data_IF_055590061983
#
_entry.id   IF_055590061983
#
_cell.length_a   1.000
_cell.length_b   1.000
_cell.length_c   1.000
_cell.angle_alpha   90.00
_cell.angle_beta   90.00
_cell.angle_gamma   90.00
#
_symmetry.space_group_name_H-M   'P 1'
#
loop_
_entity.id
_entity.type
_entity.pdbx_description
1 polymer ?
#
# COMPACT_ATOMS: atom_id res chain seq x y z
N UNK A 1 -18.67 32.23 -23.94
CA UNK A 1 -19.14 31.81 -23.11
C UNK A 1 -18.39 31.50 -21.91
N UNK A 2 -19.09 32.00 -20.80
CA UNK A 2 -18.37 32.32 -19.85
C UNK A 2 -18.42 29.89 -19.36
N UNK A 3 -17.32 29.24 -18.98
CA UNK A 3 -17.65 27.86 -18.86
C UNK A 3 -18.73 27.61 -17.12
N UNK A 4 -19.46 26.84 -17.18
CA UNK A 4 -19.69 26.77 -16.19
C UNK A 4 -19.27 25.50 -15.12
N UNK A 5 -18.96 25.88 -13.71
CA UNK A 5 -18.42 25.80 -12.97
C UNK A 5 -18.20 24.37 -12.78
N UNK A 6 -17.09 23.54 -12.17
CA UNK A 6 -17.25 22.08 -12.86
C UNK A 6 -17.86 21.96 -11.26
N UNK A 7 -18.41 20.44 -11.21
CA UNK A 7 -19.05 19.97 -9.94
C UNK A 7 -18.09 18.93 -9.34
N UNK A 8 -18.00 18.65 -8.34
CA UNK A 8 -17.22 18.12 -7.44
C UNK A 8 -16.79 16.65 -8.09
N UNK A 9 -17.75 16.25 -8.46
CA UNK A 9 -17.81 14.68 -9.43
C UNK A 9 -16.69 15.03 -10.50
N UNK A 10 -16.37 15.87 -11.27
CA UNK A 10 -15.79 16.35 -12.25
C UNK A 10 -14.83 16.97 -11.73
N UNK A 11 -14.48 17.23 -10.66
CA UNK A 11 -13.25 17.95 -10.34
C UNK A 11 -12.76 16.27 -9.38
N UNK A 12 -13.52 15.72 -8.86
CA UNK A 12 -13.03 14.40 -8.16
C UNK A 12 -12.25 13.71 -8.99
N UNK A 13 -12.72 13.10 -10.49
CA UNK A 13 -12.76 12.43 -11.70
C UNK A 13 -11.21 12.95 -12.22
N UNK A 14 -11.06 14.21 -12.49
CA UNK A 14 -10.36 14.77 -12.83
C UNK A 14 -8.69 15.19 -12.03
N UNK A 15 -9.24 14.94 -10.81
CA UNK A 15 -7.94 13.88 -9.55
C UNK A 15 -7.54 12.96 -9.89
N UNK A 16 -8.54 12.01 -10.12
CA UNK A 16 -8.27 10.16 -10.54
C UNK A 16 -7.15 10.19 -11.87
N UNK A 17 -7.61 11.31 -12.44
CA UNK A 17 -6.99 10.53 -13.73
C UNK A 17 -5.41 11.37 -13.95
N UNK A 18 -5.42 12.37 -13.59
CA UNK A 18 -3.96 13.05 -12.69
C UNK A 18 -3.05 12.10 -12.52
N UNK A 19 -3.58 11.44 -11.43
CA UNK A 19 -2.96 10.00 -10.33
C UNK A 19 -2.90 9.03 -11.19
N UNK A 20 -3.15 8.31 -12.12
CA UNK A 20 -3.77 7.30 -12.92
C UNK A 20 -2.65 7.54 -14.22
N UNK A 21 -2.76 8.73 -14.81
CA UNK A 21 -1.49 9.15 -15.61
C UNK A 21 0.02 9.06 -14.82
N UNK A 22 0.14 9.49 -13.52
CA UNK A 22 1.25 10.42 -12.90
C UNK A 22 1.68 8.34 -12.15
N UNK A 23 0.71 7.19 -12.10
CA UNK A 23 1.61 6.19 -11.41
C UNK A 23 1.77 5.79 -12.63
N UNK A 24 1.58 6.06 -13.95
CA UNK A 24 1.37 4.99 -14.91
C UNK A 24 2.99 4.92 -15.12
N UNK A 25 3.28 6.62 -15.54
CA UNK A 25 4.85 7.53 -16.03
C UNK A 25 6.00 6.80 -14.99
N UNK A 26 5.34 7.06 -13.55
CA UNK A 26 6.52 6.64 -12.84
C UNK A 26 7.26 5.44 -12.63
N UNK A 27 5.80 3.95 -12.98
CA UNK A 27 5.85 2.48 -13.40
C UNK A 27 6.62 2.44 -14.53
N UNK A 28 6.40 2.75 -15.95
CA UNK A 28 6.81 3.11 -17.56
C UNK A 28 8.88 3.75 -17.00
N UNK A 29 8.82 4.73 -16.59
CA UNK A 29 10.02 5.56 -16.50
C UNK A 29 10.89 5.79 -15.62
N UNK A 30 10.04 5.66 -14.35
CA UNK A 30 10.74 5.98 -12.75
C UNK A 30 10.38 7.39 -12.58
N UNK A 31 10.42 7.62 -10.62
CA UNK A 31 9.81 8.66 -10.65
C UNK A 31 10.28 10.12 -10.60
N UNK A 32 11.74 10.14 -10.99
CA UNK A 32 12.63 11.18 -11.54
C UNK A 32 12.34 11.54 -12.81
N UNK A 33 11.84 10.53 -13.34
CA UNK A 33 10.80 11.43 -15.01
C UNK A 33 9.43 11.83 -14.62
N UNK A 34 8.85 11.87 -13.77
CA UNK A 34 7.86 12.25 -13.28
C UNK A 34 7.74 13.88 -13.49
N UNK A 35 7.45 14.53 -14.40
CA UNK A 35 6.68 15.49 -14.11
C UNK A 35 5.50 16.16 -14.98
N UNK A 36 4.89 17.46 -14.14
CA UNK A 36 3.79 17.86 -14.73
C UNK A 36 3.65 18.25 -16.08
N UNK A 37 4.54 18.44 -16.82
CA UNK A 37 4.38 19.06 -17.86
C UNK A 37 4.21 17.62 -19.05
N UNK A 38 4.70 16.41 -18.11
CA UNK A 38 4.82 14.80 -18.84
C UNK A 38 3.29 14.64 -18.58
N UNK A 39 2.41 14.50 -17.19
CA UNK A 39 1.62 14.29 -17.26
C UNK A 39 0.36 15.14 -18.32
N UNK A 40 0.61 16.24 -18.12
CA UNK A 40 -0.46 17.89 -18.98
C UNK A 40 -0.12 16.65 -20.42
N UNK A 41 0.93 16.90 -20.85
CA UNK A 41 1.27 16.32 -22.34
C UNK A 41 0.02 14.67 -22.37
N UNK A 42 0.25 13.44 -22.03
CA UNK A 42 -0.30 12.52 -22.18
C UNK A 42 -1.69 11.92 -21.59
N UNK A 43 -2.47 13.61 -21.22
CA UNK A 43 -3.76 13.98 -20.48
C UNK A 43 -4.11 14.48 -21.52
N UNK A 44 -3.43 15.26 -22.79
CA UNK A 44 -4.38 16.05 -23.85
C UNK A 44 -4.47 17.49 -23.29
N UNK A 45 -4.04 18.35 -22.19
CA UNK A 45 -4.30 19.22 -21.26
C UNK A 45 -2.79 20.20 -21.53
N UNK A 46 -3.38 21.75 -20.52
CA UNK A 46 -2.13 22.29 -20.13
C UNK A 46 -1.46 22.12 -19.31
N UNK A 47 0.36 22.40 -18.81
CA UNK A 47 0.33 22.04 -17.70
C UNK A 47 -0.46 22.90 -16.33
N UNK A 48 -1.05 24.18 -16.52
CA UNK A 48 -2.02 24.90 -16.07
C UNK A 48 -2.95 24.46 -15.26
N UNK A 49 -3.38 23.67 -16.58
CA UNK A 49 -4.72 22.68 -15.64
C UNK A 49 -4.20 21.46 -14.75
N UNK A 50 -3.18 20.85 -14.85
CA UNK A 50 -2.99 20.32 -13.70
C UNK A 50 -1.95 21.32 -12.37
N UNK A 51 -1.86 22.32 -12.60
CA UNK A 51 -1.48 23.41 -11.09
C UNK A 51 -2.76 23.69 -10.42
N UNK A 52 -4.05 23.62 -11.08
CA UNK A 52 -5.44 23.97 -10.81
C UNK A 52 -5.46 22.91 -9.34
N UNK A 53 -5.17 21.44 -9.54
CA UNK A 53 -4.95 19.97 -8.99
C UNK A 53 -4.35 20.04 -7.36
N UNK A 54 -2.98 19.85 -8.15
CA UNK A 54 -1.67 19.53 -7.61
C UNK A 54 -0.46 20.88 -8.09
N UNK A 55 -0.12 20.99 -6.83
CA UNK A 55 1.39 21.96 -6.77
C UNK A 55 2.51 21.53 -7.31
N UNK A 56 2.81 19.98 -7.33
CA UNK A 56 3.93 20.00 -7.56
C UNK A 56 4.10 18.47 -7.75
N UNK A 57 5.09 17.48 -8.55
CA UNK A 57 5.07 16.09 -8.44
C UNK A 57 5.23 15.56 -7.14
N UNK A 58 5.55 15.98 -6.08
CA UNK A 58 5.88 15.30 -4.99
C UNK A 58 4.41 15.02 -4.38
N UNK A 59 3.53 15.99 -4.11
CA UNK A 59 2.16 16.39 -3.85
C UNK A 59 1.63 15.15 -4.76
N UNK A 60 1.61 15.07 -6.13
CA UNK A 60 0.86 13.92 -6.83
C UNK A 60 1.22 12.40 -6.40
N UNK A 61 2.51 12.17 -6.23
CA UNK A 61 3.87 10.77 -5.59
C UNK A 61 2.67 10.62 -4.20
N UNK A 62 2.72 11.90 -3.35
CA UNK A 62 1.92 11.20 -2.03
C UNK A 62 0.81 10.77 -2.08
N UNK A 63 -0.51 11.67 -3.08
CA UNK A 63 -1.79 11.81 -3.01
C UNK A 63 -1.45 10.11 -4.38
N UNK A 64 -1.05 9.41 -4.91
CA UNK A 64 -1.00 8.27 -5.38
C UNK A 64 -0.70 7.07 -4.13
N UNK A 65 0.29 7.32 -3.30
CA UNK A 65 0.74 6.15 -1.87
C UNK A 65 -0.61 6.67 -1.16
N UNK A 66 -1.15 7.40 -0.63
CA UNK A 66 -2.24 7.48 0.43
C UNK A 66 -3.23 6.84 -0.66
N UNK A 67 -3.87 7.32 -1.86
CA UNK A 67 -5.23 6.54 -2.15
C UNK A 67 -4.36 4.65 -2.21
N UNK A 68 -3.38 4.32 -2.57
CA UNK A 68 -3.05 3.03 -2.34
C UNK A 68 -2.79 2.37 -0.84
N UNK A 69 -2.50 3.16 0.07
CA UNK A 69 -2.48 2.20 1.28
C UNK A 69 -4.53 2.86 1.73
N UNK A 70 -5.47 3.83 1.31
CA UNK A 70 -6.90 3.85 1.57
C UNK A 70 -7.58 2.51 0.69
N UNK A 71 -7.07 2.08 -0.36
CA UNK A 71 -7.58 1.26 -1.00
C UNK A 71 -7.14 0.01 -0.14
N UNK A 72 -5.58 -0.17 0.43
CA UNK A 72 -5.40 -1.69 1.45
C UNK A 72 -6.09 -1.87 2.29
N UNK A 73 -6.21 -0.43 2.79
CA UNK A 73 -7.47 -0.53 4.42
C UNK A 73 -8.31 -0.92 4.15
N UNK A 74 -9.39 -0.63 3.25
CA UNK A 74 -10.15 -0.85 3.17
C UNK A 74 -10.96 -2.50 2.42
N UNK A 75 -9.73 -2.83 1.75
CA UNK A 75 -9.43 -4.06 1.27
C UNK A 75 -9.52 -4.96 2.88
N UNK A 76 -8.81 -4.85 3.06
CA UNK A 76 -8.30 -5.51 4.74
C UNK A 76 -9.50 -5.31 5.86
N UNK A 77 -10.19 -4.41 6.00
CA UNK A 77 -10.88 -4.05 6.60
C UNK A 77 -12.67 -4.85 6.14
N UNK A 78 -11.98 -4.87 4.79
CA UNK A 78 -13.83 -5.34 4.19
C UNK A 78 -13.59 -6.98 4.52
N UNK A 79 -12.62 -7.07 4.30
CA UNK A 79 -12.49 -8.58 4.35
C UNK A 79 -12.17 -9.49 5.67
N UNK A 80 -12.18 -8.45 6.67
CA UNK A 80 -11.87 -9.17 8.13
C UNK A 80 -13.12 -8.62 9.18
N UNK A 81 -14.02 -8.01 8.32
CA UNK A 81 -15.29 -7.70 9.09
C UNK A 81 -16.56 -8.89 9.37
N UNK A 82 -16.51 -9.75 8.63
CA UNK A 82 -17.49 -10.79 9.04
C UNK A 82 -17.16 -12.14 9.58
N UNK A 83 -15.66 -12.00 10.61
CA UNK A 83 -15.39 -12.99 11.42
C UNK A 83 -15.24 -11.98 12.72
N UNK A 84 -15.71 -12.47 13.57
CA UNK A 84 -15.66 -12.37 15.00
C UNK A 84 -14.14 -12.89 15.49
N UNK A 85 -13.91 -14.22 15.19
CA UNK A 85 -12.97 -15.21 15.54
C UNK A 85 -11.48 -14.32 14.89
N UNK A 86 -10.20 -13.89 15.93
CA UNK A 86 -9.16 -13.57 15.66
C UNK A 86 -8.13 -14.24 14.41
N UNK A 87 -8.31 -15.69 14.14
CA UNK A 87 -7.97 -16.22 13.64
C UNK A 87 -8.14 -16.28 12.07
N UNK A 88 -9.59 -16.50 12.00
CA UNK A 88 -10.64 -15.88 10.90
C UNK A 88 -10.04 -14.52 10.26
N UNK A 89 -10.66 -13.66 11.46
CA UNK A 89 -9.95 -12.22 10.81
C UNK A 89 -8.53 -12.05 10.01
N UNK A 90 -7.50 -12.99 10.96
CA UNK A 90 -5.69 -12.51 10.30
C UNK A 90 -6.00 -13.58 9.33
N UNK A 91 -6.29 -14.61 8.83
CA UNK A 91 -6.74 -15.55 7.55
C UNK A 91 -7.27 -14.38 6.49
N UNK A 92 -8.25 -13.87 6.80
CA UNK A 92 -8.90 -13.14 5.99
C UNK A 92 -7.85 -11.92 5.03
N UNK A 93 -6.90 -10.77 5.96
CA UNK A 93 -6.75 -9.76 5.82
C UNK A 93 -5.42 -9.87 5.13
N UNK A 94 -4.61 -11.64 5.76
CA UNK A 94 -3.41 -11.81 4.67
C UNK A 94 -3.77 -12.27 3.66
N UNK A 95 -5.00 -12.97 3.49
CA UNK A 95 -5.24 -13.11 1.81
C UNK A 95 -6.07 -11.77 1.33
N UNK A 96 -6.40 -10.99 1.79
CA UNK A 96 -6.41 -9.64 1.69
C UNK A 96 -5.56 -9.04 1.03
N UNK A 97 -4.05 -8.87 1.67
CA UNK A 97 -3.01 -8.05 1.57
C UNK A 97 -2.44 -8.65 0.36
N UNK A 98 -2.33 -9.93 -0.12
CA UNK A 98 -2.13 -10.65 -0.85
C UNK A 98 -2.73 -10.47 -2.29
N UNK A 99 -4.02 -10.63 -2.22
CA UNK A 99 -5.16 -9.93 -3.76
C UNK A 99 -4.37 -8.92 -3.87
N UNK A 100 -4.73 -7.43 -2.93
CA UNK A 100 -3.97 -6.52 -3.17
C UNK A 100 -2.83 -6.20 -3.91
N UNK A 101 -1.63 -6.84 -3.40
CA UNK A 101 -0.41 -6.56 -4.14
C UNK A 101 -0.48 -7.42 -5.71
N UNK A 102 -0.80 -8.30 -5.78
CA UNK A 102 -0.97 -9.30 -7.22
C UNK A 102 -2.04 -8.59 -7.97
N UNK A 103 -3.11 -7.38 -7.76
CA UNK A 103 -4.29 -7.34 -8.32
C UNK A 103 -3.65 -5.85 -8.63
N UNK A 104 -3.06 -5.30 -7.52
CA UNK A 104 -2.77 -3.83 -8.10
C UNK A 104 -1.32 -3.57 -7.75
N UNK A 105 -0.42 -4.55 -8.56
CA UNK A 105 1.01 -4.44 -8.94
C UNK A 105 1.53 -2.72 -8.83
N UNK A 106 1.58 -1.87 -9.62
CA UNK A 106 1.76 -0.79 -9.94
C UNK A 106 1.60 0.18 -8.56
N UNK A 107 0.36 0.09 -7.76
CA UNK A 107 0.07 0.44 -6.47
C UNK A 107 1.15 -0.35 -5.50
N UNK A 108 1.63 -1.25 -5.63
CA UNK A 108 2.27 -2.04 -4.44
C UNK A 108 3.72 -1.57 -4.76
N UNK A 109 3.99 -1.21 -6.13
CA UNK A 109 5.46 -0.76 -6.05
C UNK A 109 5.46 0.25 -5.77
N UNK A 110 4.53 1.54 -6.31
CA UNK A 110 5.03 2.79 -5.54
C UNK A 110 5.28 2.62 -4.17
N UNK A 111 4.16 1.82 -3.25
CA UNK A 111 4.02 1.74 -2.06
C UNK A 111 5.54 1.86 -1.31
N UNK A 112 6.01 0.11 -1.85
CA UNK A 112 6.99 -0.64 -1.39
C UNK A 112 8.24 -0.52 -1.89
N UNK A 113 8.12 -0.43 -3.11
CA UNK A 113 9.25 -1.04 -4.06
C UNK A 113 10.15 -0.05 -4.55
N UNK A 114 9.28 0.96 -5.44
CA UNK A 114 10.25 2.26 -5.97
C UNK A 114 11.15 2.74 -5.10
N UNK A 115 11.95 3.77 -5.22
CA UNK A 115 13.01 4.25 -4.86
C UNK A 115 12.18 6.23 -5.01
N UNK A 116 11.35 6.16 -4.09
CA UNK A 116 10.37 7.14 -4.40
C UNK A 116 11.08 8.22 -3.21
N UNK A 117 10.58 9.55 -2.33
CA UNK A 117 10.63 10.20 -1.14
C UNK A 117 9.66 9.00 0.00
N UNK A 118 9.97 9.10 0.79
CA UNK A 118 9.41 9.00 2.40
C UNK A 118 9.05 9.86 3.32
N UNK A 119 8.70 9.94 4.16
CA UNK A 119 7.96 10.69 5.36
C UNK A 119 9.43 11.47 5.72
N UNK A 120 10.43 11.15 5.63
CA UNK A 120 11.42 11.68 6.22
C UNK A 120 12.25 13.21 5.69
N UNK A 121 12.23 12.58 4.25
CA UNK A 121 12.62 13.54 3.16
C UNK A 121 11.90 14.82 3.15
N UNK A 122 10.06 14.96 4.09
CA UNK A 122 9.62 16.14 3.86
C UNK A 122 9.82 16.80 4.89
N UNK A 123 10.27 16.18 6.12
CA UNK A 123 10.44 16.96 7.22
C UNK A 123 10.99 18.68 7.09
N UNK A 124 10.46 19.47 7.64
CA UNK A 124 10.64 21.05 7.60
C UNK A 124 10.36 21.07 6.07
N UNK A 125 9.78 20.68 4.95
CA UNK A 125 8.58 21.19 3.64
C UNK A 125 7.60 21.78 4.06
N UNK A 126 7.09 22.44 3.35
CA UNK A 126 5.60 22.86 3.04
C UNK A 126 4.59 21.50 2.71
N UNK A 127 4.98 20.18 2.30
CA UNK A 127 4.38 19.05 1.71
C UNK A 127 4.42 18.39 3.29
N UNK A 128 4.72 18.47 4.43
CA UNK A 128 5.13 17.82 5.29
C UNK A 128 3.80 17.25 5.88
N UNK A 129 2.92 17.94 5.76
CA UNK A 129 1.50 17.88 6.33
C UNK A 129 0.77 16.70 5.80
N UNK A 130 1.25 16.48 4.42
CA UNK A 130 0.57 15.76 3.68
C UNK A 130 1.48 14.23 3.53
N UNK A 131 2.75 14.53 3.84
CA UNK A 131 3.88 13.40 3.97
C UNK A 131 3.24 12.77 5.29
N UNK A 132 3.09 13.55 6.47
CA UNK A 132 2.61 12.70 7.53
C UNK A 132 1.30 11.72 7.18
N UNK A 133 0.54 12.62 6.78
CA UNK A 133 -0.73 12.07 6.13
C UNK A 133 -0.88 10.49 5.59
N UNK A 134 0.35 10.64 4.74
CA UNK A 134 0.52 9.54 4.03
C UNK A 134 0.91 8.18 5.11
N UNK A 135 1.88 8.77 5.91
CA UNK A 135 2.48 7.34 6.78
C UNK A 135 1.57 7.39 7.55
N UNK A 136 0.51 8.78 8.74
CA UNK A 136 -0.32 7.39 9.22
C UNK A 136 -1.76 6.92 7.93
N UNK A 137 -2.00 6.87 7.29
CA UNK A 137 -2.48 6.07 6.28
C UNK A 137 -1.57 4.42 6.18
N UNK A 138 -0.69 4.33 6.19
CA UNK A 138 0.50 3.06 5.85
C UNK A 138 0.42 2.41 7.50
N UNK A 139 0.39 3.66 8.67
CA UNK A 139 0.52 2.87 10.26
C UNK A 139 -1.15 1.93 10.05
N UNK A 140 -1.61 2.82 9.62
CA UNK A 140 -3.15 2.07 9.82
C UNK A 140 -3.16 0.89 9.15
N UNK A 141 -3.05 -0.10 8.61
CA UNK A 141 -2.65 -1.15 7.65
C UNK A 141 -1.91 -2.05 8.38
N UNK A 142 -0.69 -0.82 9.19
CA UNK A 142 0.19 -1.74 10.12
C UNK A 142 -0.56 -2.53 11.54
N UNK A 143 -1.16 -1.07 11.95
CA UNK A 143 -1.82 -1.27 13.35
C UNK A 143 -3.09 -2.91 13.21
N UNK A 144 -4.15 -2.94 12.15
CA UNK A 144 -4.82 -4.21 11.84
C UNK A 144 -3.90 -5.48 12.42
N UNK A 145 -2.58 -5.63 11.54
CA UNK A 145 -1.69 -6.24 12.03
C UNK A 145 -1.44 -6.90 13.48
N UNK A 146 -0.57 -5.74 14.11
CA UNK A 146 -0.53 -5.68 15.20
C UNK A 146 -1.35 -5.87 16.31
N UNK A 147 -2.81 -5.58 16.04
CA UNK A 147 -3.74 -6.05 16.90
C UNK A 147 -4.06 -7.50 16.29
N UNK A 148 -4.02 -7.87 15.56
CA UNK A 148 -4.42 -9.38 15.47
C UNK A 148 -3.37 -10.27 15.90
N UNK A 149 -2.15 -9.64 15.32
CA UNK A 149 -1.17 -10.87 15.85
C UNK A 149 -0.31 -10.53 17.79
N UNK A 150 -0.64 -9.82 17.81
CA UNK A 150 -0.83 -8.94 19.60
C UNK A 150 -1.85 -9.85 20.24
N UNK A 151 -3.29 -10.42 19.61
CA UNK A 151 -3.74 -11.09 20.24
C UNK A 151 -3.15 -12.96 20.47
N UNK A 152 -2.25 -13.16 19.84
CA UNK A 152 -1.70 -14.58 20.04
C UNK A 152 0.04 -14.59 21.19
N UNK A 153 -0.14 -13.05 21.92
CA UNK A 153 1.36 -13.03 22.58
C UNK A 153 0.42 -12.92 23.80
N UNK A 154 0.99 -13.99 24.56
CA UNK A 154 0.11 -14.46 26.09
C UNK A 154 1.08 -13.10 27.03
N UNK A 155 1.90 -12.34 27.11
CA UNK A 155 2.71 -11.82 28.10
C UNK A 155 2.38 -10.01 27.85
N UNK A 156 2.44 -9.16 28.47
CA UNK A 156 1.99 -8.07 28.48
C UNK A 156 3.20 -6.60 28.88
N UNK A 157 3.36 -5.56 28.54
CA UNK A 157 3.98 -3.84 28.84
C UNK A 157 4.76 -4.21 27.28
N UNK A 158 6.10 -3.75 27.57
CA UNK A 158 6.38 -3.01 26.89
C UNK A 158 7.49 -3.88 25.91
N UNK A 159 7.75 -5.12 26.49
CA UNK A 159 8.10 -6.24 26.34
C UNK A 159 7.44 -7.16 25.35
N UNK A 160 5.98 -6.97 25.15
CA UNK A 160 4.83 -7.33 24.37
C UNK A 160 5.08 -6.75 23.31
N UNK A 161 5.07 -5.38 23.43
CA UNK A 161 5.12 -4.37 22.32
C UNK A 161 6.09 -4.04 21.16
N UNK A 162 7.28 -4.62 22.21
CA UNK A 162 8.48 -4.70 20.87
C UNK A 162 8.48 -6.06 19.93
N UNK A 163 8.04 -7.06 21.21
CA UNK A 163 7.92 -8.11 20.64
C UNK A 163 6.90 -8.76 19.19
N UNK A 164 5.49 -8.00 19.64
CA UNK A 164 5.03 -8.07 18.62
C UNK A 164 5.17 -7.36 17.35
N UNK A 165 6.00 -6.09 17.53
CA UNK A 165 6.44 -5.01 16.65
C UNK A 165 7.33 -6.21 15.77
N UNK A 166 8.42 -6.99 16.17
CA UNK A 166 8.85 -7.84 15.25
C UNK A 166 8.53 -8.78 14.77
N UNK A 167 7.71 -9.33 15.32
CA UNK A 167 7.11 -10.70 14.48
C UNK A 167 6.02 -10.03 13.42
N UNK A 168 5.43 -8.73 13.43
CA UNK A 168 4.47 -7.93 12.63
C UNK A 168 5.32 -7.83 11.44
N UNK A 169 6.66 -7.35 11.79
CA UNK A 169 7.43 -6.71 10.85
C UNK A 169 8.63 -7.85 10.25
N UNK A 170 8.60 -9.20 10.56
CA UNK A 170 8.98 -10.44 10.15
C UNK A 170 7.77 -11.13 9.01
N UNK A 171 6.72 -11.11 9.34
CA UNK A 171 5.96 -11.49 9.18
C UNK A 171 5.36 -10.27 7.77
N UNK A 172 5.44 -9.34 7.78
CA UNK A 172 5.36 -8.52 6.70
C UNK A 172 6.23 -8.48 5.55
N UNK A 173 7.65 -9.26 5.87
CA UNK A 173 8.93 -8.83 5.06
C UNK A 173 8.59 -10.39 4.01
N UNK A 174 8.27 -11.77 5.23
CA UNK A 174 7.25 -12.96 4.42
C UNK A 174 6.91 -12.39 2.93
N UNK A 175 5.18 -11.59 3.67
CA UNK A 175 4.61 -11.10 2.76
C UNK A 175 4.91 -10.36 1.26
N UNK A 176 5.83 -9.35 1.83
CA UNK A 176 6.62 -8.54 1.04
C UNK A 176 7.64 -9.31 -0.18
N UNK A 177 8.49 -9.92 0.39
CA UNK A 177 9.28 -11.03 -0.68
C UNK A 177 8.06 -11.71 -1.78
N UNK A 178 7.23 -12.61 -0.91
CA UNK A 178 5.99 -13.71 -1.73
C UNK A 178 5.50 -12.83 -2.94
N UNK A 179 5.07 -11.44 -2.78
CA UNK A 179 4.45 -10.85 -3.66
C UNK A 179 4.94 -10.10 -4.71
N UNK A 180 6.46 -9.74 -4.48
CA UNK A 180 7.46 -9.11 -5.00
C UNK A 180 7.96 -10.03 -5.97
N UNK A 181 8.59 -11.66 -5.69
CA UNK A 181 8.92 -12.21 -6.64
C UNK A 181 8.10 -12.86 -7.60
N UNK A 182 6.72 -12.78 -7.11
CA UNK A 182 5.45 -13.46 -8.00
C UNK A 182 5.73 -12.28 -8.98
N UNK A 183 5.03 -11.06 -8.75
CA UNK A 183 5.00 -10.13 -9.26
C UNK A 183 6.07 -10.22 -10.82
N UNK A 184 7.22 -9.73 -9.96
CA UNK A 184 8.47 -9.98 -10.91
C UNK A 184 8.70 -11.80 -11.53
N UNK A 185 7.74 -12.53 -11.34
CA UNK A 185 8.06 -13.42 -12.19
C UNK A 185 8.76 -14.21 -11.79
N UNK A 186 9.93 -14.10 -11.10
CA UNK A 186 10.70 -15.11 -10.66
C UNK A 186 10.51 -16.33 -10.11
N UNK A 187 9.20 -16.69 -9.68
CA UNK A 187 8.62 -17.86 -8.83
C UNK A 187 8.42 -18.87 -10.02
N UNK A 188 8.22 -18.17 -11.36
CA UNK A 188 7.23 -18.79 -12.37
C UNK A 188 8.53 -19.35 -13.23
N UNK A 189 9.83 -18.86 -13.01
CA UNK A 189 11.30 -19.62 -13.32
C UNK A 189 11.40 -20.55 -12.63
N UNK A 190 11.25 -20.59 -11.35
CA UNK A 190 11.66 -21.90 -10.81
C UNK A 190 10.23 -23.11 -9.90
N UNK A 191 9.38 -22.96 -10.02
CA UNK A 191 8.36 -23.40 -9.76
C UNK A 191 7.41 -23.90 -11.21
N UNK A 192 7.05 -24.69 -11.09
CA UNK A 192 5.77 -25.65 -11.88
C UNK A 192 4.51 -24.86 -11.37
N UNK A 193 3.84 -24.90 -10.34
CA UNK A 193 2.62 -24.62 -9.65
C UNK A 193 2.92 -23.52 -8.76
N UNK A 194 3.02 -22.15 -9.12
CA UNK A 194 3.34 -20.67 -8.36
C UNK A 194 1.56 -20.67 -7.43
N UNK A 195 0.98 -20.79 -7.88
CA UNK A 195 -0.70 -20.65 -7.25
C UNK A 195 -0.41 -21.44 -5.95
N UNK A 196 -0.24 -22.50 -6.14
CA UNK A 196 -0.16 -23.79 -4.84
C UNK A 196 0.60 -23.56 -4.02
N UNK A 197 2.12 -22.85 -4.69
CA UNK A 197 3.23 -22.41 -4.03
C UNK A 197 2.31 -21.47 -2.83
N UNK A 198 1.62 -20.80 -3.23
CA UNK A 198 1.20 -18.94 -2.73
C UNK A 198 0.53 -19.98 -1.53
N UNK A 199 -0.36 -20.38 -1.89
CA UNK A 199 -1.58 -20.82 -1.21
C UNK A 199 -0.52 -21.95 0.31
N UNK A 200 0.17 -22.89 -0.14
CA UNK A 200 0.87 -23.25 0.99
C UNK A 200 1.87 -22.45 2.44
N UNK A 201 2.34 -21.44 1.46
CA UNK A 201 2.99 -20.61 1.66
C UNK A 201 2.51 -19.67 2.67
N UNK A 202 1.36 -19.30 2.48
CA UNK A 202 0.45 -18.18 2.98
C UNK A 202 -0.15 -19.28 4.27
N UNK A 203 -0.53 -20.27 4.54
CA UNK A 203 -0.85 -21.19 5.42
C UNK A 203 0.83 -21.13 6.59
N UNK A 204 1.69 -21.68 6.00
CA UNK A 204 2.81 -22.02 6.85
C UNK A 204 2.88 -20.52 7.57
N UNK A 205 2.83 -19.81 6.75
CA UNK A 205 2.91 -18.07 7.90
C UNK A 205 1.83 -17.89 8.61
N UNK A 206 0.88 -18.35 8.46
CA UNK A 206 -0.70 -17.87 9.77
C UNK A 206 0.01 -18.89 10.94
N UNK A 207 0.08 -20.13 10.16
CA UNK A 207 0.31 -20.89 11.14
C UNK A 207 1.51 -20.77 12.58
N UNK A 208 2.53 -20.11 11.73
CA UNK A 208 3.57 -19.68 12.49
C UNK A 208 3.03 -18.76 13.60
N UNK A 209 2.35 -17.91 13.36
CA UNK A 209 1.97 -16.82 13.89
C UNK A 209 1.10 -17.52 15.18
N UNK A 210 0.32 -18.27 14.88
CA UNK A 210 -0.69 -18.86 15.81
C UNK A 210 0.14 -19.71 16.53
N UNK A 211 1.04 -19.93 16.42
CA UNK A 211 1.97 -21.27 17.22
C UNK A 211 2.51 -19.79 18.65
N UNK A 212 2.71 -18.91 18.18
CA UNK A 212 3.70 -18.58 18.79
C UNK A 212 3.01 -18.44 20.70
N UNK A 213 1.75 -18.50 20.73
CA UNK A 213 1.15 -19.03 21.64
C UNK A 213 1.38 -20.71 22.71
N UNK A 214 1.95 -21.27 22.00
CA UNK A 214 2.78 -22.41 22.15
C UNK A 214 3.91 -22.66 23.04
N UNK A 215 5.06 -21.46 22.69
CA UNK A 215 6.19 -21.21 22.79
C UNK A 215 6.57 -20.61 23.94
N UNK A 216 5.27 -20.15 24.66
CA UNK A 216 5.37 -19.57 25.89
C UNK A 216 4.16 -19.76 26.89
#
# INVERSE_FOLDING_TARGET
MPKTPMTKEEIENTRGRILDTALNIIIEEGFNNLSVRKIASRLGVTATTIYNYYTNKDEINLMIRIRGFEKLYDLLTKHAAPFNDNEKKLKAMVRAYIEFGLTNPSYYDIMFNLHTPKYLDYVGTDIEPLAHTEKQNALKCLHLFIESIGAYIPFKGKKKDHFVLYQVVKFWSDLHGLITLTNSRLFHEVLDDVESFIRQRTSDMIENIIRIKEIF
#
